data_IF_732097904092
#
_entry.id   IF_732097904092
#
_cell.length_a   1.000
_cell.length_b   1.000
_cell.length_c   1.000
_cell.angle_alpha   90.00
_cell.angle_beta   90.00
_cell.angle_gamma   90.00
#
_symmetry.space_group_name_H-M   'P 1'
#
loop_
_entity.id
_entity.type
_entity.pdbx_description
1 polymer ?
#
# COMPACT_ATOMS: atom_id res chain seq x y z
N UNK A 1 -1.37 -14.31 -0.95
CA UNK A 1 -1.84 -14.06 -1.14
C UNK A 1 -0.64 -13.65 -3.17
N UNK A 2 -1.32 -13.50 -3.76
CA UNK A 2 -0.27 -13.89 -5.00
C UNK A 2 -0.73 -12.30 -5.91
N UNK A 3 1.26 -11.46 -6.14
CA UNK A 3 1.64 -10.27 -6.91
C UNK A 3 1.16 -10.37 -8.16
N UNK A 4 0.94 -9.31 -9.41
CA UNK A 4 0.90 -8.90 -10.45
C UNK A 4 1.95 -9.85 -11.60
N UNK A 5 3.34 -10.48 -11.04
CA UNK A 5 3.89 -10.87 -11.24
C UNK A 5 4.59 -12.34 -11.41
N UNK A 6 3.03 -13.25 -10.24
CA UNK A 6 3.47 -14.12 -10.01
C UNK A 6 3.68 -14.87 -8.76
N UNK A 7 4.10 -13.88 -8.48
CA UNK A 7 5.06 -14.25 -6.77
C UNK A 7 4.18 -14.89 -5.70
N UNK A 8 4.48 -15.67 -5.14
CA UNK A 8 3.59 -15.49 -3.68
C UNK A 8 3.96 -15.02 -2.76
N UNK A 9 2.55 -14.30 -2.37
CA UNK A 9 3.10 -13.71 -0.70
C UNK A 9 2.40 -14.35 0.54
N UNK A 10 3.37 -14.65 1.58
CA UNK A 10 2.87 -15.11 2.89
C UNK A 10 2.54 -13.76 3.62
N UNK A 11 1.87 -12.85 3.99
CA UNK A 11 1.44 -12.13 4.82
C UNK A 11 1.94 -12.30 6.08
N UNK A 12 1.18 -13.31 6.47
CA UNK A 12 1.88 -13.80 8.14
C UNK A 12 3.25 -14.00 8.33
N UNK A 13 3.94 -14.82 7.72
CA UNK A 13 5.66 -14.38 7.42
C UNK A 13 5.67 -13.57 6.96
N UNK A 14 5.45 -12.79 6.20
CA UNK A 14 6.16 -11.18 6.41
C UNK A 14 5.96 -10.27 6.98
N UNK A 15 4.27 -10.21 7.83
CA UNK A 15 4.60 -9.47 8.88
C UNK A 15 5.20 -9.76 10.26
N UNK A 16 5.94 -11.27 10.02
CA UNK A 16 6.52 -11.34 11.52
C UNK A 16 8.02 -11.32 11.43
N UNK A 17 8.71 -10.71 9.72
CA UNK A 17 9.91 -10.11 9.63
C UNK A 17 10.06 -8.76 9.50
N UNK A 18 8.65 -8.36 8.96
CA UNK A 18 8.53 -6.45 8.85
C UNK A 18 7.66 -6.05 9.32
N UNK A 19 7.15 -4.90 9.39
CA UNK A 19 6.25 -3.84 9.60
C UNK A 19 5.39 -4.31 8.32
N UNK A 20 4.75 -4.71 7.92
CA UNK A 20 3.68 -4.31 6.63
C UNK A 20 2.94 -3.03 6.86
N UNK A 21 3.27 -2.14 5.60
CA UNK A 21 2.08 -1.16 4.95
C UNK A 21 1.84 -1.02 4.00
N UNK A 22 -0.05 -1.55 4.03
CA UNK A 22 -0.91 -2.07 2.74
C UNK A 22 -1.43 -0.37 2.18
N UNK A 23 -1.23 -0.27 1.23
CA UNK A 23 -1.26 0.92 0.86
C UNK A 23 -2.37 0.86 -0.24
N UNK A 24 -3.68 1.28 -0.77
CA UNK A 24 -4.83 1.17 -1.35
C UNK A 24 -4.77 2.47 -2.62
N UNK A 25 -5.08 1.65 -3.80
CA UNK A 25 -5.26 2.86 -4.69
C UNK A 25 -6.58 2.90 -5.64
N UNK A 26 -7.30 4.02 -5.31
CA UNK A 26 -8.52 4.00 -6.41
C UNK A 26 -8.97 2.99 -7.36
N UNK A 27 -8.19 3.61 -8.27
CA UNK A 27 -7.66 2.52 -9.61
C UNK A 27 -6.30 2.92 -10.07
N UNK A 28 -6.21 1.81 -10.85
CA UNK A 28 -4.76 1.59 -11.21
C UNK A 28 -4.42 3.11 -12.27
N UNK A 29 -5.17 3.59 -12.53
CA UNK A 29 -4.85 4.74 -13.42
C UNK A 29 -4.88 6.05 -12.46
N UNK A 30 -5.12 6.21 -11.04
CA UNK A 30 -5.34 7.17 -10.07
C UNK A 30 -4.06 8.69 -10.21
N UNK A 31 -4.60 9.43 -10.59
CA UNK A 31 -2.89 10.29 -10.93
C UNK A 31 -2.65 10.26 -9.47
N UNK A 32 -3.26 10.60 -8.05
CA UNK A 32 -3.35 11.09 -6.63
C UNK A 32 -2.49 9.95 -6.33
N UNK A 33 -2.82 8.72 -6.38
CA UNK A 33 -2.25 7.56 -5.70
C UNK A 33 -1.14 6.70 -6.60
N UNK A 34 -0.80 7.31 -7.47
CA UNK A 34 0.59 7.23 -8.49
C UNK A 34 1.23 8.41 -7.80
N UNK A 35 1.02 9.14 -7.67
CA UNK A 35 1.82 9.99 -6.78
C UNK A 35 2.02 10.03 -5.43
N UNK A 36 1.31 9.76 -4.48
CA UNK A 36 1.18 8.97 -3.52
C UNK A 36 2.89 7.97 -3.35
N UNK A 37 2.28 7.14 -4.19
CA UNK A 37 3.62 5.61 -4.82
C UNK A 37 5.45 6.49 -4.59
N UNK A 38 4.75 7.23 -5.90
CA UNK A 38 6.00 8.05 -6.29
C UNK A 38 7.24 8.98 -5.22
N UNK A 39 6.25 9.68 -4.46
CA UNK A 39 6.98 10.47 -2.89
C UNK A 39 7.36 9.12 -1.77
N UNK A 40 6.41 8.21 -1.65
CA UNK A 40 7.23 7.10 -0.43
C UNK A 40 8.33 6.81 -1.53
N UNK A 41 8.24 6.71 -2.81
CA UNK A 41 9.66 5.55 -3.09
C UNK A 41 10.60 6.48 -2.92
N UNK A 42 10.66 7.95 -2.74
CA UNK A 42 11.55 8.80 -2.72
C UNK A 42 11.88 8.84 -1.28
N UNK A 43 11.19 8.31 -0.16
CA UNK A 43 11.66 8.42 0.73
C UNK A 43 12.02 6.88 1.63
N UNK A 44 12.77 6.00 0.39
CA UNK A 44 12.66 4.18 0.71
C UNK A 44 14.25 4.50 1.73
N UNK A 45 15.31 5.28 1.38
CA UNK A 45 16.58 5.09 1.98
C UNK A 45 16.51 5.29 3.38
N UNK A 46 15.31 6.41 3.75
CA UNK A 46 15.04 6.48 5.05
C UNK A 46 13.84 5.16 5.42
N UNK A 47 13.22 4.66 4.75
CA UNK A 47 12.34 3.50 5.40
C UNK A 47 13.08 2.25 5.39
N UNK A 48 14.21 2.41 4.32
CA UNK A 48 14.93 0.52 4.85
C UNK A 48 15.16 0.73 6.32
N UNK A 49 15.76 1.52 6.97
CA UNK A 49 16.12 1.47 8.36
C UNK A 49 15.30 0.98 8.66
N UNK A 50 13.81 0.91 8.97
CA UNK A 50 12.58 0.35 10.17
C UNK A 50 12.71 -0.40 9.69
N UNK A 51 12.80 -1.48 8.64
CA UNK A 51 12.37 -2.82 8.42
C UNK A 51 11.33 -2.20 7.59
N UNK A 52 10.63 -1.91 7.60
CA UNK A 52 9.09 -1.54 6.68
C UNK A 52 9.37 -2.49 5.13
N UNK A 53 8.02 -2.90 4.73
CA UNK A 53 7.80 -3.38 3.30
C UNK A 53 6.45 -3.17 3.34
N UNK A 54 6.23 -3.15 1.83
CA UNK A 54 4.98 -2.10 1.59
C UNK A 54 4.10 -3.11 0.39
N UNK A 55 2.65 -3.42 0.46
CA UNK A 55 1.80 -4.17 -0.67
C UNK A 55 0.87 -3.02 -1.04
N UNK A 56 0.66 -3.27 -2.41
CA UNK A 56 -0.31 -2.09 -3.27
C UNK A 56 -1.56 -3.02 -3.65
N UNK A 57 -2.54 -2.76 -3.43
CA UNK A 57 -3.84 -3.44 -3.91
C UNK A 57 -4.37 -2.42 -4.22
N UNK A 58 -4.81 -2.84 -5.76
CA UNK A 58 -5.98 -2.01 -7.12
C UNK A 58 -5.97 -3.06 -7.04
N UNK A 59 -8.08 -2.15 -7.78
CA UNK A 59 -8.80 -2.80 -8.57
C UNK A 59 -8.16 -3.23 -9.72
N UNK A 60 -9.03 -2.78 -11.35
CA UNK A 60 -8.97 -3.37 -12.63
C UNK A 60 -7.94 -4.48 -13.02
N UNK A 61 -7.69 -4.73 -14.20
CA UNK A 61 -7.21 -5.55 -14.70
C UNK A 61 -5.42 -5.81 -14.56
N UNK A 62 -4.73 -6.69 -14.97
CA UNK A 62 -3.52 -6.77 -14.80
C UNK A 62 -2.54 -6.18 -15.40
N UNK A 63 -3.13 -5.78 -16.44
CA UNK A 63 -2.26 -4.97 -17.22
C UNK A 63 -2.31 -3.45 -16.74
N UNK A 64 -3.51 -2.86 -16.21
CA UNK A 64 -4.02 -1.58 -16.17
C UNK A 64 -2.68 -1.53 -14.97
N UNK A 65 -2.71 -2.39 -13.90
CA UNK A 65 -1.70 -2.26 -12.39
C UNK A 65 -0.38 -2.74 -13.08
N UNK A 66 0.08 -3.45 -14.01
CA UNK A 66 1.53 -3.33 -14.41
C UNK A 66 1.91 -2.25 -14.96
N UNK A 67 0.98 -1.69 -15.95
CA UNK A 67 1.21 -0.21 -16.20
C UNK A 67 1.45 1.05 -15.19
N UNK A 68 0.33 1.17 -14.12
CA UNK A 68 0.69 1.67 -12.81
C UNK A 68 2.10 1.60 -11.93
N UNK A 69 2.61 -0.18 -12.07
CA UNK A 69 3.82 0.00 -11.35
C UNK A 69 4.96 0.51 -12.16
N UNK A 70 5.20 0.31 -13.68
CA UNK A 70 5.94 0.79 -14.60
C UNK A 70 6.07 2.43 -14.44
N UNK A 71 4.90 2.97 -14.24
CA UNK A 71 4.73 4.67 -13.95
C UNK A 71 5.25 4.97 -12.68
N UNK A 72 5.15 4.38 -12.00
CA UNK A 72 5.96 4.93 -10.49
C UNK A 72 6.81 4.20 -10.00
N UNK A 73 7.30 2.75 -10.75
CA UNK A 73 7.94 2.26 -10.42
C UNK A 73 8.75 1.95 -9.03
N UNK A 74 7.67 2.01 -8.34
CA UNK A 74 7.52 1.74 -7.00
C UNK A 74 7.81 0.06 -6.65
N UNK A 75 8.71 -0.17 -6.25
CA UNK A 75 9.88 -1.25 -6.15
C UNK A 75 8.84 -2.64 -4.89
N UNK A 76 7.74 -2.05 -4.41
CA UNK A 76 6.99 -3.65 -3.94
C UNK A 76 6.16 -4.07 -4.94
N UNK A 77 5.50 -5.53 -4.23
CA UNK A 77 4.85 -5.89 -4.86
C UNK A 77 2.97 -5.24 -5.17
N UNK A 78 2.60 -5.58 -6.23
CA UNK A 78 0.95 -4.78 -6.45
C UNK A 78 0.50 -5.97 -6.77
N UNK A 79 -0.90 -5.52 -5.89
CA UNK A 79 -1.71 -7.06 -6.25
C UNK A 79 -3.16 -6.39 -6.53
N UNK A 80 -3.43 -7.44 -6.94
CA UNK A 80 -5.20 -7.49 -8.01
C UNK A 80 -6.20 -7.81 -7.27
N UNK A 81 -6.92 -6.94 -6.53
CA UNK A 81 -7.82 -7.73 -5.46
C UNK A 81 -8.94 -7.56 -6.40
N UNK A 82 -9.12 -9.11 -6.60
CA UNK A 82 -10.15 -9.80 -7.60
C UNK A 82 -11.24 -9.45 -6.78
N UNK A 83 -12.67 -8.84 -7.71
CA UNK A 83 -14.16 -8.72 -6.80
C UNK A 83 -13.77 -7.81 -5.66
N UNK A 84 -12.63 -7.36 -5.44
CA UNK A 84 -12.16 -6.10 -4.09
C UNK A 84 -13.14 -7.13 -2.87
N UNK A 85 -12.48 -8.18 -3.10
CA UNK A 85 -12.53 -9.29 -1.87
C UNK A 85 -11.91 -8.46 -0.47
N UNK A 86 -10.87 -8.16 -0.56
CA UNK A 86 -9.57 -7.92 0.03
C UNK A 86 -10.27 -6.63 0.67
N UNK A 87 -10.70 -5.45 0.00
CA UNK A 87 -11.12 -4.20 0.18
C UNK A 87 -12.27 -4.08 1.11
N UNK A 88 -13.43 -5.01 0.27
CA UNK A 88 -14.42 -5.10 1.05
C UNK A 88 -14.55 -5.57 2.59
N UNK A 89 -13.53 -6.91 2.70
CA UNK A 89 -13.37 -7.21 4.10
C UNK A 89 -13.08 -6.12 5.37
N UNK A 90 -12.02 -4.88 4.39
CA UNK A 90 -11.35 -3.91 5.07
C UNK A 90 -12.37 -2.84 5.34
N UNK A 91 -14.03 -2.82 4.67
CA UNK A 91 -14.73 -1.60 4.48
C UNK A 91 -14.01 -0.40 3.62
N UNK A 92 -13.08 -0.82 2.49
CA UNK A 92 -12.63 0.34 1.94
C UNK A 92 -12.96 0.19 0.49
N UNK A 93 -14.80 -0.18 0.14
CA UNK A 93 -14.96 -0.27 -1.67
C UNK A 93 -15.25 1.38 -1.28
N UNK A 94 -15.08 2.06 -2.67
CA UNK A 94 -16.44 3.32 -2.99
C UNK A 94 -17.77 2.43 -3.54
N UNK A 95 -17.55 1.38 -4.53
CA UNK A 95 -18.41 1.05 -5.26
C UNK A 95 -17.63 -0.28 -5.89
N UNK A 96 -18.59 -0.60 -7.25
CA UNK A 96 -18.00 -2.14 -7.26
C UNK A 96 -16.70 -1.98 -8.24
N UNK A 97 -15.96 -0.86 -8.38
CA UNK A 97 -15.15 -0.84 -9.42
C UNK A 97 -13.51 0.09 -8.82
N UNK A 98 -13.64 0.16 -7.68
CA UNK A 98 -13.12 1.64 -6.93
C UNK A 98 -12.78 1.25 -5.45
N UNK A 99 -11.79 1.03 -5.26
CA UNK A 99 -11.45 0.90 -3.84
C UNK A 99 -11.16 2.10 -3.09
N UNK A 100 -10.88 2.29 -1.62
CA UNK A 100 -11.26 3.70 -1.04
C UNK A 100 -9.44 3.39 -1.15
N UNK A 101 -8.97 4.95 -1.20
CA UNK A 101 -7.60 5.16 -0.82
C UNK A 101 -7.51 4.99 0.51
N UNK A 102 -6.17 4.13 0.83
CA UNK A 102 -6.13 4.25 2.46
C UNK A 102 -4.60 3.83 2.52
N UNK A 103 -3.77 4.04 3.81
CA UNK A 103 -2.62 3.67 4.19
C UNK A 103 -2.83 2.61 5.36
N UNK A 104 -2.67 1.80 5.64
CA UNK A 104 -2.87 0.50 6.70
C UNK A 104 -1.42 0.29 7.24
N UNK A 105 -1.13 0.51 8.38
CA UNK A 105 -0.08 -0.09 9.41
C UNK A 105 -0.59 -1.49 9.73
N UNK A 106 0.02 -2.68 9.82
CA UNK A 106 0.08 -4.25 10.31
C UNK A 106 1.29 -4.20 11.20
N UNK A 107 0.81 -4.66 12.63
CA UNK A 107 1.65 -5.48 13.36
C UNK A 107 2.09 -6.87 13.04
N UNK A 108 2.88 -7.48 14.01
CA UNK A 108 3.47 -9.09 13.60
C UNK A 108 1.99 -10.02 13.79
N UNK A 109 1.02 -9.64 14.38
CA UNK A 109 -0.01 -10.39 14.54
C UNK A 109 -0.99 -9.89 13.32
N UNK A 110 -0.96 -9.13 12.32
CA UNK A 110 -2.03 -8.90 10.68
C UNK A 110 -3.17 -7.74 11.61
N UNK A 111 -2.73 -7.31 12.64
CA UNK A 111 -3.15 -6.38 13.50
C UNK A 111 -3.08 -5.10 13.11
N UNK A 112 -3.94 -4.07 12.95
CA UNK A 112 -3.99 -2.63 12.54
C UNK A 112 -3.61 -1.92 13.25
N UNK A 113 -2.34 -1.19 13.56
CA UNK A 113 -1.78 -0.43 14.35
C UNK A 113 -2.37 1.24 14.02
N UNK A 114 -2.32 1.59 13.03
CA UNK A 114 -2.72 2.70 12.44
C UNK A 114 -3.38 2.58 11.23
N UNK A 115 -4.28 3.76 10.77
CA UNK A 115 -4.51 3.76 9.73
C UNK A 115 -4.83 5.34 9.43
N UNK A 116 -5.24 5.76 7.85
CA UNK A 116 -5.67 6.66 7.36
C UNK A 116 -6.36 6.30 6.32
N UNK A 117 -7.94 6.50 6.00
CA UNK A 117 -8.72 6.21 5.56
C UNK A 117 -9.29 7.50 4.11
N UNK A 118 -9.01 7.50 3.34
CA UNK A 118 -9.67 8.49 2.50
C UNK A 118 -8.37 9.34 1.95
N UNK A 119 -8.55 10.24 1.41
CA UNK A 119 -7.66 11.80 1.50
C UNK A 119 -8.33 12.41 0.98
N UNK A 120 -7.76 13.70 1.33
CA UNK A 120 -8.19 15.01 0.68
C UNK A 120 -6.86 16.33 0.37
N UNK A 121 -7.19 17.59 0.10
CA UNK A 121 -6.60 18.23 -0.03
C UNK A 121 -5.28 19.03 1.39
N UNK A 122 -5.60 18.14 2.06
CA UNK A 122 -4.68 18.81 3.39
C UNK A 122 -4.11 17.58 4.03
N UNK A 123 -4.48 15.77 3.71
CA UNK A 123 -4.11 14.77 3.98
C UNK A 123 -4.17 13.45 3.23
N UNK A 124 -2.69 13.36 2.66
CA UNK A 124 -2.66 12.27 1.84
C UNK A 124 -2.32 10.91 2.40
N UNK A 125 -1.82 10.98 3.78
CA UNK A 125 -1.51 9.59 4.55
C UNK A 125 0.10 9.37 4.48
N UNK A 126 0.82 10.06 3.45
CA UNK A 126 2.41 9.33 3.71
C UNK A 126 2.79 10.19 4.43
N UNK A 127 2.47 11.24 4.69
CA UNK A 127 3.17 12.29 5.15
C UNK A 127 2.59 11.98 6.69
N UNK A 128 1.95 11.18 7.57
CA UNK A 128 1.24 10.62 8.43
C UNK A 128 2.32 9.74 8.74
N UNK A 129 1.77 8.85 7.77
CA UNK A 129 2.74 7.26 7.85
C UNK A 129 4.71 7.80 8.54
N UNK A 130 5.15 8.40 7.57
CA UNK A 130 6.90 9.04 7.91
C UNK A 130 6.36 9.08 9.38
N UNK A 131 5.72 10.33 9.68
CA UNK A 131 5.59 10.18 11.29
C UNK A 131 5.21 9.09 12.11
N UNK A 132 4.54 8.39 12.08
CA UNK A 132 4.37 7.07 12.47
C UNK A 132 5.45 6.12 12.77
N UNK A 133 5.91 5.67 11.53
CA UNK A 133 7.51 5.51 11.34
C UNK A 133 8.27 5.63 12.23
N UNK A 134 8.50 6.78 12.52
CA UNK A 134 9.63 7.73 13.25
C UNK A 134 10.61 6.49 12.90
N UNK A 135 11.55 6.26 11.64
CA UNK A 135 12.75 5.54 11.38
C UNK A 135 14.09 6.23 12.53
N UNK A 136 13.95 7.76 12.13
CA UNK A 136 14.86 8.37 12.01
C UNK A 136 15.59 8.66 13.67
N UNK A 137 14.32 8.37 14.72
CA UNK A 137 14.37 8.41 16.10
C UNK A 137 15.29 7.25 16.64
N UNK A 138 15.73 5.91 15.68
CA UNK A 138 16.46 4.63 16.21
C UNK A 138 17.85 4.78 15.87
N UNK A 139 18.24 5.99 15.57
CA UNK A 139 19.45 6.30 15.60
C UNK A 139 20.39 6.74 16.25
#
# INVERSE_FOLDING_TARGET
LTDIDGSIINLKELASKKRVVIITIKTAECPVCQSQLIRIKKKLNVLVACNVTFLVFSPGSVDKIKKAKSITQFPFPFIMDTNLAISKSLNLTIDEFQILPAILLLNENLEIEWEQRGRNSLFYGDPELMKILQCSSWI
#
